data_IF_853780154940
#
_entry.id   IF_853780154940
#
_cell.length_a   1.000
_cell.length_b   1.000
_cell.length_c   1.000
_cell.angle_alpha   90.00
_cell.angle_beta   90.00
_cell.angle_gamma   90.00
#
_symmetry.space_group_name_H-M   'P 1'
#
loop_
_entity.id
_entity.type
_entity.pdbx_description
1 polymer ?
#
# COMPACT_ATOMS: atom_id res chain seq x y z
N UNK A 1 20.37 27.96 -38.81
CA UNK A 1 19.26 27.87 -38.08
C UNK A 1 18.90 26.25 -38.07
N UNK A 2 19.16 25.51 -39.19
CA UNK A 2 18.90 23.71 -39.14
C UNK A 2 19.56 23.81 -37.99
N UNK A 3 20.70 23.81 -37.51
CA UNK A 3 21.50 22.84 -36.67
C UNK A 3 20.97 23.31 -35.30
N UNK A 4 20.31 24.41 -34.71
CA UNK A 4 19.71 25.02 -33.70
C UNK A 4 18.61 24.05 -33.60
N UNK A 5 17.71 24.09 -34.30
CA UNK A 5 16.10 23.27 -34.48
C UNK A 5 16.64 21.61 -34.61
N UNK A 6 17.72 21.11 -35.11
CA UNK A 6 18.03 19.64 -34.70
C UNK A 6 18.41 19.82 -33.35
N UNK A 7 19.70 20.52 -32.56
CA UNK A 7 19.79 20.09 -31.37
C UNK A 7 18.63 20.48 -29.76
N UNK A 8 17.42 21.41 -30.52
CA UNK A 8 16.13 21.27 -29.76
C UNK A 8 15.49 19.79 -29.58
N UNK A 9 15.01 19.60 -31.31
CA UNK A 9 14.56 18.62 -31.60
C UNK A 9 15.42 17.31 -30.65
N UNK A 10 16.73 17.03 -30.35
CA UNK A 10 17.34 16.17 -29.65
C UNK A 10 16.81 16.42 -28.23
N UNK A 11 16.88 17.33 -27.64
CA UNK A 11 16.54 17.84 -26.29
C UNK A 11 15.77 17.12 -25.45
N UNK A 12 14.07 17.58 -27.04
CA UNK A 12 12.81 17.13 -26.96
C UNK A 12 12.98 15.53 -26.34
N UNK A 13 13.29 15.27 -27.68
CA UNK A 13 13.45 13.42 -27.84
C UNK A 13 13.98 12.91 -26.38
N UNK A 14 15.57 13.43 -25.89
CA UNK A 14 15.88 12.88 -25.05
C UNK A 14 15.14 12.93 -23.54
N UNK A 15 14.47 13.94 -23.36
CA UNK A 15 13.31 14.25 -22.48
C UNK A 15 12.13 13.48 -22.40
N UNK A 16 11.47 13.24 -23.29
CA UNK A 16 10.95 12.20 -23.24
C UNK A 16 10.88 10.86 -23.34
N UNK A 17 12.37 10.08 -23.69
CA UNK A 17 13.04 9.10 -23.13
C UNK A 17 13.01 8.72 -21.87
N UNK A 18 13.63 10.01 -21.07
CA UNK A 18 14.03 9.71 -19.88
C UNK A 18 12.98 9.55 -18.97
N UNK A 19 11.64 10.28 -19.47
CA UNK A 19 9.97 10.68 -18.86
C UNK A 19 9.85 8.65 -19.39
N UNK A 20 9.69 8.50 -20.54
CA UNK A 20 9.30 7.04 -20.39
C UNK A 20 10.02 5.59 -19.72
N UNK A 21 11.23 6.26 -19.55
CA UNK A 21 12.26 5.52 -18.78
C UNK A 21 11.96 5.46 -17.16
N UNK A 22 11.32 6.26 -16.71
CA UNK A 22 11.13 6.63 -15.49
C UNK A 22 9.85 6.14 -14.81
N UNK A 23 8.82 5.96 -15.74
CA UNK A 23 7.90 5.23 -15.90
C UNK A 23 7.66 3.92 -15.82
N UNK A 24 8.69 3.45 -16.74
CA UNK A 24 8.96 1.87 -16.56
C UNK A 24 10.08 1.28 -15.17
N UNK A 25 10.52 2.35 -15.16
CA UNK A 25 11.27 1.62 -14.25
C UNK A 25 11.04 1.28 -12.59
N UNK A 26 9.73 2.81 -12.51
CA UNK A 26 8.77 2.49 -11.09
C UNK A 26 8.11 1.11 -11.29
N UNK A 27 7.07 1.17 -12.14
CA UNK A 27 6.61 -0.31 -12.67
C UNK A 27 7.07 -1.60 -12.13
N UNK A 28 8.45 -1.48 -12.53
CA UNK A 28 9.62 -2.45 -12.25
C UNK A 28 9.87 -2.56 -10.61
N UNK A 29 10.02 -1.42 -10.16
CA UNK A 29 10.21 -1.58 -8.40
C UNK A 29 8.87 -2.38 -7.90
N UNK A 30 8.05 -1.88 -8.16
CA UNK A 30 6.60 -1.74 -7.67
C UNK A 30 6.68 -3.81 -7.93
N UNK A 31 7.11 -4.00 -8.84
CA UNK A 31 6.92 -5.50 -9.09
C UNK A 31 7.90 -6.64 -8.27
N UNK A 32 8.68 -5.87 -8.36
CA UNK A 32 10.11 -6.11 -7.47
C UNK A 32 9.22 -6.53 -5.86
N UNK A 33 8.88 -5.20 -5.51
CA UNK A 33 8.62 -5.15 -4.28
C UNK A 33 7.10 -6.65 -3.95
N UNK A 34 6.50 -6.08 -4.58
CA UNK A 34 5.08 -7.31 -4.36
C UNK A 34 5.56 -8.82 -4.86
N UNK A 35 6.82 -9.05 -5.76
CA UNK A 35 7.58 -10.14 -5.37
C UNK A 35 8.13 -10.61 -4.00
N UNK A 36 8.82 -9.64 -3.69
CA UNK A 36 9.61 -10.01 -2.62
C UNK A 36 9.13 -10.23 -1.12
N UNK A 37 7.60 -9.57 -1.25
CA UNK A 37 6.57 -9.57 -0.33
C UNK A 37 5.88 -10.91 -0.43
N UNK A 38 5.26 -11.18 -1.33
CA UNK A 38 5.08 -12.63 -1.52
C UNK A 38 5.56 -13.63 -1.43
N UNK A 39 7.09 -13.95 -1.41
CA UNK A 39 7.72 -14.98 -1.71
C UNK A 39 7.68 -14.71 0.13
N UNK A 40 7.64 -13.63 0.82
CA UNK A 40 8.45 -13.69 2.29
C UNK A 40 7.12 -14.81 3.00
N UNK A 41 5.93 -14.01 2.06
CA UNK A 41 4.35 -14.55 2.62
C UNK A 41 4.28 -16.18 2.75
N UNK A 42 4.80 -16.04 1.47
CA UNK A 42 4.50 -18.07 0.90
C UNK A 42 5.52 -18.58 2.16
N UNK A 43 7.04 -18.01 2.24
CA UNK A 43 7.88 -18.56 2.98
C UNK A 43 7.47 -18.85 4.94
N UNK A 44 6.59 -18.03 4.97
CA UNK A 44 5.67 -17.75 6.44
C UNK A 44 5.06 -19.34 6.57
N UNK A 45 4.27 -19.21 5.07
CA UNK A 45 3.08 -20.26 5.40
C UNK A 45 3.61 -21.72 5.05
N UNK A 46 5.02 -22.14 4.90
CA UNK A 46 5.50 -23.00 4.49
C UNK A 46 6.55 -23.54 6.09
N UNK A 47 6.73 -21.92 6.81
CA UNK A 47 7.77 -22.64 7.93
C UNK A 47 7.52 -22.69 9.20
N UNK A 48 6.17 -21.74 9.29
CA UNK A 48 5.55 -21.59 10.50
C UNK A 48 4.67 -22.36 10.77
N UNK A 49 4.36 -23.51 11.74
CA UNK A 49 3.13 -24.25 11.94
C UNK A 49 1.90 -23.51 13.32
N UNK A 50 2.04 -22.47 13.51
CA UNK A 50 1.14 -22.13 14.97
C UNK A 50 0.99 -20.68 13.72
N UNK A 51 -0.39 -20.47 13.07
CA UNK A 51 -1.00 -20.05 12.62
C UNK A 51 -1.53 -18.21 13.43
N UNK A 52 -1.12 -18.20 14.70
CA UNK A 52 -1.22 -17.26 15.61
C UNK A 52 -0.08 -15.78 15.25
N UNK A 53 1.15 -16.91 14.96
CA UNK A 53 2.21 -15.74 14.60
C UNK A 53 2.19 -15.30 12.94
N UNK A 54 1.46 -15.48 12.51
CA UNK A 54 1.27 -15.09 11.14
C UNK A 54 1.63 -13.94 10.86
N UNK A 55 0.35 -13.39 11.29
CA UNK A 55 0.20 -12.02 11.47
C UNK A 55 1.41 -11.26 12.12
N UNK A 56 1.88 -11.48 13.02
CA UNK A 56 3.28 -10.73 13.67
C UNK A 56 4.04 -10.61 12.51
N UNK A 57 4.64 -11.71 12.09
CA UNK A 57 6.00 -11.99 10.98
C UNK A 57 5.40 -11.49 9.57
N UNK A 58 4.09 -11.31 9.25
CA UNK A 58 3.99 -11.01 7.64
C UNK A 58 4.25 -9.16 7.84
N UNK A 59 3.53 -8.74 9.19
CA UNK A 59 3.61 -7.54 9.37
C UNK A 59 5.11 -7.24 9.86
N UNK A 60 5.88 -7.50 10.26
CA UNK A 60 7.26 -7.30 10.67
C UNK A 60 8.05 -6.69 9.36
N UNK A 61 7.59 -8.08 8.47
CA UNK A 61 8.23 -8.38 7.13
C UNK A 61 8.01 -7.16 5.91
N UNK A 62 6.83 -7.08 5.96
CA UNK A 62 6.18 -5.47 5.58
C UNK A 62 6.45 -4.22 6.38
N UNK A 63 7.22 -4.30 7.57
CA UNK A 63 7.50 -3.18 8.10
C UNK A 63 9.07 -2.58 7.64
N UNK A 64 9.64 -3.57 7.38
CA UNK A 64 11.02 -4.05 7.00
C UNK A 64 11.12 -3.61 5.47
N UNK A 65 10.25 -4.12 4.63
CA UNK A 65 10.43 -3.84 3.69
C UNK A 65 9.62 -2.01 3.08
N UNK A 66 8.91 -1.58 3.82
CA UNK A 66 8.52 -0.18 3.43
C UNK A 66 9.47 0.82 4.29
N UNK A 67 10.52 0.28 5.43
CA UNK A 67 11.97 1.07 5.57
C UNK A 67 12.77 1.35 4.67
N UNK A 68 12.99 0.05 3.69
CA UNK A 68 13.68 -0.07 2.34
C UNK A 68 13.14 0.66 1.27
N UNK A 69 11.97 0.47 1.34
CA UNK A 69 10.65 1.41 0.08
C UNK A 69 10.37 1.92 0.45
N UNK A 70 10.67 3.42 0.60
CA UNK A 70 9.33 4.43 0.74
C UNK A 70 8.51 4.76 0.04
N UNK A 71 8.81 4.22 -1.54
CA UNK A 71 7.74 4.63 -2.14
C UNK A 71 6.32 3.27 -2.35
N UNK A 72 6.67 2.27 -1.39
CA UNK A 72 5.25 1.24 -1.21
C UNK A 72 4.48 2.02 -0.41
N UNK A 73 5.14 2.86 0.80
CA UNK A 73 4.30 3.33 2.08
C UNK A 73 3.38 4.66 1.44
N UNK A 74 3.56 4.56 0.57
CA UNK A 74 2.72 5.86 -0.90
C UNK A 74 1.76 5.22 -1.19
N UNK A 75 2.01 3.83 -1.82
CA UNK A 75 0.91 3.07 -2.77
C UNK A 75 0.17 2.32 -2.23
N UNK A 76 0.78 1.52 -1.08
CA UNK A 76 0.42 0.69 -0.03
C UNK A 76 0.55 0.84 1.52
N UNK A 77 -0.49 1.41 2.21
CA UNK A 77 -0.79 1.42 3.50
C UNK A 77 -0.42 0.64 4.16
N UNK A 78 -1.12 -0.72 3.82
CA UNK A 78 -0.98 -1.97 5.08
C UNK A 78 -0.45 -3.21 4.29
N UNK A 79 0.25 -4.13 5.34
CA UNK A 79 0.43 -5.47 4.73
C UNK A 79 -0.75 -6.28 4.28
N UNK A 80 -2.33 -5.43 4.60
CA UNK A 80 -3.44 -6.20 3.86
C UNK A 80 -3.71 -5.81 2.54
N UNK A 81 -3.27 -4.83 2.10
CA UNK A 81 -3.54 -4.29 0.76
C UNK A 81 -2.50 -5.18 0.30
N UNK A 82 -1.62 -5.24 0.08
CA UNK A 82 -0.41 -6.38 -0.23
C UNK A 82 -1.60 -8.12 -0.63
N UNK A 83 -1.64 -8.13 0.59
CA UNK A 83 -2.31 -9.72 1.24
C UNK A 83 -3.15 -9.82 -0.21
N UNK A 84 -4.56 -8.69 0.05
CA UNK A 84 -5.72 -8.33 -1.08
C UNK A 84 -4.56 -8.80 -2.78
N UNK A 85 -4.10 -7.90 -3.00
CA UNK A 85 -3.25 -7.84 -4.04
C UNK A 85 -2.83 -9.13 -4.89
N UNK A 86 -1.88 -10.06 -3.75
CA UNK A 86 -1.91 -11.24 -3.52
C UNK A 86 -2.96 -12.28 -4.00
N UNK A 87 -3.81 -12.50 -3.65
CA UNK A 87 -5.18 -13.07 -3.70
C UNK A 87 -5.63 -12.43 -5.01
N UNK A 88 -5.45 -11.20 -5.54
CA UNK A 88 -6.13 -10.86 -6.48
C UNK A 88 -5.50 -11.26 -8.11
N UNK A 89 -4.32 -10.95 -7.56
CA UNK A 89 -3.14 -11.77 -8.70
C UNK A 89 -3.29 -13.22 -8.62
N UNK A 90 -3.22 -14.37 -7.93
CA UNK A 90 -3.83 -15.50 -7.84
C UNK A 90 -5.29 -16.08 -8.80
N UNK A 91 -6.05 -14.92 -8.39
CA UNK A 91 -7.43 -15.00 -8.82
C UNK A 91 -7.55 -14.36 -10.70
N UNK A 92 -6.28 -13.57 -10.90
CA UNK A 92 -7.13 -13.24 -12.28
C UNK A 92 -5.65 -13.40 -13.36
N UNK A 93 -4.29 -14.24 -13.16
CA UNK A 93 -3.68 -14.53 -13.56
C UNK A 93 -3.29 -16.09 -13.65
N UNK A 94 -3.17 -16.23 -15.13
CA UNK A 94 -2.75 -17.56 -14.99
C UNK A 94 -1.48 -18.53 -14.59
N UNK A 95 -1.95 -19.68 -14.19
CA UNK A 95 -0.50 -19.75 -13.55
C UNK A 95 0.61 -19.68 -13.85
N UNK A 96 1.07 -20.10 -15.13
CA UNK A 96 2.29 -20.26 -15.57
C UNK A 96 2.66 -18.38 -15.87
N UNK A 97 2.05 -17.66 -16.09
CA UNK A 97 1.99 -16.08 -15.73
C UNK A 97 2.48 -15.60 -14.52
N UNK A 98 1.72 -16.29 -13.25
CA UNK A 98 2.19 -16.15 -12.25
C UNK A 98 3.35 -16.77 -11.71
N UNK A 99 3.45 -17.77 -11.73
CA UNK A 99 4.68 -18.20 -11.72
C UNK A 99 5.79 -17.55 -12.25
N UNK A 100 6.26 -17.43 -13.66
CA UNK A 100 7.05 -16.45 -14.28
C UNK A 100 7.38 -15.29 -13.72
N UNK A 101 6.37 -14.50 -13.09
CA UNK A 101 6.39 -12.96 -12.49
C UNK A 101 6.85 -13.35 -10.83
N UNK A 102 6.60 -13.91 -10.40
CA UNK A 102 6.76 -13.80 -8.77
C UNK A 102 7.75 -14.97 -8.23
N UNK A 103 7.53 -15.96 -9.09
CA UNK A 103 8.28 -17.14 -9.02
C UNK A 103 7.91 -18.08 -7.54
N UNK A 104 6.77 -17.98 -7.61
CA UNK A 104 5.65 -19.10 -6.74
C UNK A 104 4.68 -19.80 -7.54
N UNK A 105 4.33 -21.09 -6.76
CA UNK A 105 3.57 -21.79 -7.74
C UNK A 105 1.76 -21.29 -6.95
N UNK A 106 1.55 -20.64 -7.53
CA UNK A 106 -0.12 -20.31 -7.14
C UNK A 106 -0.73 -21.54 -6.82
N UNK A 107 -1.29 -21.35 -5.78
CA UNK A 107 -2.31 -22.78 -5.07
C UNK A 107 -3.05 -22.21 -4.28
N UNK A 108 -4.55 -22.85 -4.43
CA UNK A 108 -5.30 -22.98 -3.11
C UNK A 108 -5.26 -22.71 -2.03
N UNK A 109 -4.22 -23.68 -1.19
CA UNK A 109 -3.67 -23.65 -0.01
C UNK A 109 -3.19 -21.97 -0.01
N UNK A 110 -2.46 -21.53 -0.46
CA UNK A 110 -2.14 -20.25 -0.09
C UNK A 110 -2.64 -19.26 -0.26
N UNK A 111 -3.68 -19.26 -1.26
CA UNK A 111 -5.07 -18.42 -1.21
C UNK A 111 -5.91 -18.28 -0.09
N UNK A 112 -6.51 -19.43 0.57
CA UNK A 112 -7.13 -19.73 0.81
C UNK A 112 -6.47 -19.34 2.36
N UNK A 113 -5.16 -19.25 2.82
CA UNK A 113 -4.64 -18.69 3.90
C UNK A 113 -4.16 -17.54 3.94
N UNK A 114 -3.61 -16.60 2.98
CA UNK A 114 -4.31 -15.54 2.17
C UNK A 114 -5.67 -15.02 3.16
N UNK A 115 -6.80 -15.55 2.75
CA UNK A 115 -7.54 -14.95 3.18
C UNK A 115 -8.22 -15.19 4.30
N UNK A 116 -7.80 -15.93 5.08
CA UNK A 116 -8.42 -16.31 6.45
C UNK A 116 -7.16 -15.13 7.15
N UNK A 117 -5.92 -14.74 6.97
CA UNK A 117 -4.73 -13.94 7.55
C UNK A 117 -5.77 -12.58 7.33
N UNK A 118 -5.88 -12.33 6.15
CA UNK A 118 -7.05 -10.99 6.21
C UNK A 118 -7.91 -10.71 7.12
N UNK A 119 -8.75 -11.96 7.23
CA UNK A 119 -10.17 -11.79 8.06
C UNK A 119 -9.87 -11.55 9.34
N UNK A 120 -8.76 -12.67 10.07
CA UNK A 120 -8.45 -12.45 11.38
C UNK A 120 -7.39 -11.61 11.43
N UNK A 121 -6.54 -10.55 10.40
CA UNK A 121 -5.91 -9.07 10.94
C UNK A 121 -7.31 -8.23 11.13
N UNK A 122 -8.20 -8.07 10.49
CA UNK A 122 -9.32 -6.91 10.37
C UNK A 122 -9.88 -7.48 11.64
N UNK A 123 -10.52 -8.11 11.93
CA UNK A 123 -11.06 -8.82 13.32
C UNK A 123 -9.82 -8.53 14.76
N UNK A 124 -8.74 -8.39 14.80
CA UNK A 124 -7.52 -8.12 15.55
C UNK A 124 -7.76 -6.64 15.61
N UNK A 125 -7.58 -6.30 14.52
CA UNK A 125 -7.32 -4.76 14.24
C UNK A 125 -8.17 -4.37 13.00
N UNK A 126 -9.58 -4.11 13.44
CA UNK A 126 -9.98 -3.27 12.27
C UNK A 126 -9.41 -1.74 11.58
N UNK A 127 -9.11 -1.11 12.11
CA UNK A 127 -8.22 0.22 11.55
C UNK A 127 -7.17 -0.49 10.31
N UNK A 128 -6.40 -1.67 10.26
CA UNK A 128 -5.59 -2.00 9.58
C UNK A 128 -5.21 -1.39 8.82
N UNK A 129 -6.45 -1.10 7.53
CA UNK A 129 -6.63 -0.79 6.52
C UNK A 129 -6.32 1.39 6.23
N UNK A 130 -6.56 1.70 7.27
CA UNK A 130 -6.09 2.56 7.80
C UNK A 130 -4.46 3.08 8.15
N UNK A 131 -4.38 4.86 7.77
CA UNK A 131 -2.77 4.68 8.01
C UNK A 131 -2.43 4.79 9.44
N UNK A 132 -1.08 4.63 9.83
CA UNK A 132 -0.97 4.01 10.68
C UNK A 132 -1.14 5.64 12.26
N UNK A 133 -1.20 6.78 11.71
CA UNK A 133 -1.67 7.99 12.86
C UNK A 133 -3.10 7.69 12.83
N UNK A 134 -4.10 7.66 12.36
CA UNK A 134 -5.49 7.79 12.26
C UNK A 134 -5.56 6.16 12.59
N UNK A 135 -5.17 4.89 12.62
CA UNK A 135 -5.27 3.24 13.31
C UNK A 135 -4.76 3.47 14.76
N UNK A 136 -3.52 4.49 15.31
CA UNK A 136 -3.76 4.50 16.79
C UNK A 136 -4.58 5.25 17.08
N UNK A 137 -5.03 6.23 16.96
CA UNK A 137 -5.95 7.24 17.47
C UNK A 137 -7.08 6.46 17.24
N UNK A 138 -7.58 5.77 16.95
CA UNK A 138 -8.93 4.83 16.76
C UNK A 138 -8.91 3.29 17.83
N UNK A 139 -7.41 2.83 17.91
CA UNK A 139 -6.97 2.26 18.77
C UNK A 139 -6.97 2.65 20.20
N UNK A 140 -6.42 3.89 20.39
CA UNK A 140 -6.12 4.59 21.75
C UNK A 140 -7.80 4.79 21.98
N UNK A 141 -8.76 5.44 21.33
CA UNK A 141 -9.91 5.89 21.42
C UNK A 141 -10.88 4.00 22.02
N UNK A 142 -10.87 2.99 21.29
CA UNK A 142 -11.10 1.72 21.24
C UNK A 142 -10.76 1.41 23.00
N UNK A 143 -9.47 1.63 23.33
CA UNK A 143 -8.91 1.28 24.60
C UNK A 143 -9.69 2.63 25.92
N UNK A 144 -9.64 3.38 25.58
CA UNK A 144 -10.10 4.53 26.21
C UNK A 144 -11.80 4.24 26.26
N UNK A 145 -12.35 3.95 25.72
CA UNK A 145 -13.84 3.19 26.06
C UNK A 145 -13.29 2.08 26.67
N UNK A 146 -13.14 0.85 26.11
CA UNK A 146 -13.19 -0.17 27.51
C UNK A 146 -12.63 0.17 28.56
N UNK A 147 -11.00 0.92 28.71
CA UNK A 147 -11.05 0.86 29.77
C UNK A 147 -12.10 2.01 30.99
N UNK A 148 -13.38 2.33 30.43
CA UNK A 148 -14.09 3.49 30.78
C UNK A 148 -13.74 4.95 30.91
N UNK A 149 -12.43 5.38 30.36
CA UNK A 149 -11.61 6.48 30.60
C UNK A 149 -12.04 7.34 29.75
N UNK A 150 -13.14 8.37 30.29
CA UNK A 150 -13.70 9.36 29.52
C UNK A 150 -13.18 10.73 29.13
N UNK A 151 -11.99 10.85 30.17
CA UNK A 151 -10.94 12.11 29.70
C UNK A 151 -10.02 11.39 28.46
N UNK A 152 -9.63 10.19 28.49
CA UNK A 152 -8.67 9.73 27.66
C UNK A 152 -9.77 10.33 26.19
N UNK A 153 -10.77 9.73 26.54
CA UNK A 153 -11.90 9.49 25.11
C UNK A 153 -12.01 10.33 24.68
N UNK A 154 -12.71 11.79 25.60
CA UNK A 154 -12.46 13.03 24.94
C UNK A 154 -11.25 13.33 24.11
N UNK A 155 -10.16 13.30 24.83
CA UNK A 155 -9.15 13.95 24.06
C UNK A 155 -9.21 13.56 22.69
N UNK A 156 -9.10 12.19 22.69
CA UNK A 156 -8.75 11.21 21.44
C UNK A 156 -10.20 11.48 20.35
N UNK A 157 -11.11 11.72 20.33
CA UNK A 157 -12.26 12.72 20.03
C UNK A 157 -11.48 13.91 19.40
N UNK A 158 -11.52 14.96 20.60
CA UNK A 158 -11.13 16.14 19.35
C UNK A 158 -9.71 16.31 18.73
N UNK A 159 -8.77 15.06 18.86
CA UNK A 159 -7.67 14.43 18.15
C UNK A 159 -8.50 14.15 16.44
N UNK A 160 -9.02 13.53 16.82
CA UNK A 160 -9.89 12.66 15.60
C UNK A 160 -10.72 13.71 14.70
N UNK A 161 -11.25 14.77 15.71
CA UNK A 161 -11.98 15.40 14.49
C UNK A 161 -11.07 16.64 13.78
N UNK A 162 -10.15 17.27 14.35
CA UNK A 162 -9.24 17.71 13.92
C UNK A 162 -8.44 17.72 12.89
N UNK A 163 -7.86 16.04 12.67
CA UNK A 163 -7.59 15.18 11.70
C UNK A 163 -8.53 15.36 10.32
N UNK A 164 -9.63 15.17 10.71
CA UNK A 164 -10.99 14.75 9.94
C UNK A 164 -11.22 16.06 9.33
N UNK A 165 -10.96 17.62 10.22
CA UNK A 165 -11.13 18.98 9.57
C UNK A 165 -10.01 19.06 8.47
N UNK A 166 -8.76 18.22 8.81
CA UNK A 166 -7.61 18.87 8.12
C UNK A 166 -7.91 17.50 6.83
N UNK A 167 -8.22 16.80 6.74
CA UNK A 167 -8.58 15.60 5.45
C UNK A 167 -9.79 16.23 4.47
N UNK A 168 -10.66 17.19 5.64
CA UNK A 168 -11.92 17.83 4.93
C UNK A 168 -11.38 18.66 3.98
N UNK A 169 -10.45 19.59 4.39
CA UNK A 169 -9.82 21.03 3.94
C UNK A 169 -8.76 20.32 2.52
N UNK A 170 -7.83 19.17 2.77
CA UNK A 170 -6.92 19.18 1.81
C UNK A 170 -7.72 18.28 0.45
N UNK A 171 -8.92 17.47 0.83
CA UNK A 171 -10.40 17.03 -0.38
C UNK A 171 -11.00 17.79 -1.15
N UNK A 172 -11.40 19.08 0.19
CA UNK A 172 -11.89 20.69 -0.85
C UNK A 172 -10.71 21.37 -1.65
N UNK A 173 -9.29 20.81 -1.18
CA UNK A 173 -8.51 22.10 -2.42
C UNK A 173 -8.18 20.68 -3.27
N UNK A 174 -8.32 19.59 -3.08
CA UNK A 174 -7.98 18.97 -4.63
C UNK A 174 -9.07 18.57 -5.52
N UNK A 175 -10.35 19.10 -4.97
CA UNK A 175 -11.68 19.02 -5.56
C UNK A 175 -11.84 20.53 -6.65
N UNK A 176 -10.86 21.58 -5.60
CA UNK A 176 -11.09 22.73 -6.23
C UNK A 176 -9.80 22.92 -7.25
N UNK A 177 -9.06 21.95 -7.58
CA UNK A 177 -7.53 22.25 -8.35
C UNK A 177 -7.77 21.58 -9.98
N UNK A 178 -9.07 20.61 -10.43
CA UNK A 178 -9.16 20.45 -12.00
C UNK A 178 -9.67 21.64 -12.41
N UNK A 179 -10.36 22.21 -11.87
CA UNK A 179 -11.31 23.21 -12.28
C UNK A 179 -10.45 24.57 -12.87
N UNK A 180 -9.15 25.01 -11.88
CA UNK A 180 -8.14 25.76 -12.70
C UNK A 180 -7.48 25.53 -14.19
N UNK A 181 -7.01 24.00 -14.20
CA UNK A 181 -6.58 24.08 -15.51
C UNK A 181 -7.34 23.44 -16.74
N UNK A 182 -8.28 23.54 -16.91
CA UNK A 182 -9.72 23.61 -18.28
C UNK A 182 -9.68 25.07 -18.18
N UNK A 183 -9.32 26.00 -17.92
CA UNK A 183 -9.73 27.15 -18.30
C UNK A 183 -8.09 27.62 -19.34
N UNK A 184 -7.76 27.12 -20.18
CA UNK A 184 -7.11 28.25 -20.98
C UNK A 184 -7.71 27.74 -22.25
N UNK A 185 -8.29 28.19 -22.53
CA UNK A 185 -9.07 28.04 -24.04
C UNK A 185 -7.71 29.45 -24.93
#
# INVERSE_FOLDING_TARGET
MSEIVSIILLLLLLGFYVYIISIAIRRDMVRIVHRTFFKAVNSIFSTLANEDEYIKQISMNYKKLSEKNPNLSNETKSFIDLLEEMVFQIDTLDSKKFKKIYKIEPSNDIRTKALKIIDDAREKNPFVSLSSKEANLLISLRNAIESNNIDLGRLMLKQLADELEILESNIKQRLTWPLLTRCRC
#
